data_IF_594328935621
#
_entry.id   IF_594328935621
#
_cell.length_a   1.000
_cell.length_b   1.000
_cell.length_c   1.000
_cell.angle_alpha   90.00
_cell.angle_beta   90.00
_cell.angle_gamma   90.00
#
_symmetry.space_group_name_H-M   'P 1'
#
loop_
_entity.id
_entity.type
_entity.pdbx_description
1 polymer ?
#
# COMPACT_ATOMS: atom_id res chain seq x y z
N UNK A 1 10.03 -19.32 17.98
CA UNK A 1 8.79 -18.79 17.46
C UNK A 1 9.22 -18.54 16.30
N UNK A 2 8.14 -19.07 15.16
CA UNK A 2 8.23 -18.94 13.44
C UNK A 2 7.47 -17.02 13.44
N UNK A 3 7.89 -16.61 12.09
CA UNK A 3 8.08 -15.31 11.63
C UNK A 3 7.65 -15.04 10.63
N UNK A 4 6.17 -14.31 10.54
CA UNK A 4 5.78 -14.01 9.13
C UNK A 4 6.67 -12.58 8.96
N UNK A 5 6.88 -12.48 7.83
CA UNK A 5 6.88 -11.01 6.57
C UNK A 5 5.39 -10.63 6.36
N UNK A 6 4.89 -9.40 6.21
CA UNK A 6 3.60 -9.28 5.60
C UNK A 6 3.71 -7.59 4.94
N UNK A 7 3.89 -8.57 3.17
CA UNK A 7 3.87 -6.74 2.38
C UNK A 7 2.59 -5.81 2.81
N UNK A 8 2.58 -4.25 2.54
CA UNK A 8 1.80 -3.15 2.72
C UNK A 8 0.58 -3.33 1.54
N UNK A 9 1.34 -3.12 0.71
CA UNK A 9 1.00 -2.42 -0.44
C UNK A 9 0.00 -3.49 -0.97
N UNK A 10 -1.23 -3.66 -1.80
CA UNK A 10 -1.59 -4.82 -2.42
C UNK A 10 -2.03 -5.62 -1.74
N UNK A 11 -1.73 -5.66 -0.44
CA UNK A 11 -1.77 -7.10 0.24
C UNK A 11 -2.71 -6.63 2.05
N UNK A 12 -2.20 -5.87 2.02
CA UNK A 12 -2.95 -5.19 3.72
C UNK A 12 -3.54 -3.40 3.47
N UNK A 13 -3.53 -3.19 2.23
CA UNK A 13 -3.89 -1.41 1.48
C UNK A 13 -4.27 -2.23 0.17
N UNK A 14 -5.28 -0.69 -0.03
CA UNK A 14 -5.83 -0.73 -1.59
C UNK A 14 -4.90 0.69 -2.21
N UNK A 15 -3.69 0.48 -2.24
CA UNK A 15 -2.74 1.30 -3.23
C UNK A 15 -3.83 0.95 -4.98
N UNK A 16 -3.89 -0.31 -5.43
CA UNK A 16 -5.01 0.08 -6.70
C UNK A 16 -6.52 1.21 -6.72
N UNK A 17 -7.12 0.67 -5.62
CA UNK A 17 -8.77 1.59 -5.12
C UNK A 17 -8.02 2.71 -5.08
N UNK A 18 -7.10 3.40 -4.44
CA UNK A 18 -6.82 4.72 -4.42
C UNK A 18 -6.06 5.35 -6.23
N UNK A 19 -5.68 4.62 -6.94
CA UNK A 19 -5.56 5.30 -7.88
C UNK A 19 -6.58 5.58 -8.59
N UNK A 20 -7.41 4.27 -8.92
CA UNK A 20 -8.73 4.65 -9.37
C UNK A 20 -9.64 5.68 -8.71
N UNK A 21 -9.64 5.83 -7.07
CA UNK A 21 -10.14 6.77 -6.44
C UNK A 21 -9.57 8.74 -7.50
N UNK A 22 -8.44 8.41 -7.41
CA UNK A 22 -8.50 9.87 -8.06
C UNK A 22 -7.95 9.89 -9.36
N UNK A 23 -7.71 8.81 -10.29
CA UNK A 23 -8.26 8.84 -11.61
C UNK A 23 -9.71 9.81 -11.94
N UNK A 24 -10.97 8.90 -11.40
CA UNK A 24 -11.79 8.83 -11.44
C UNK A 24 -12.37 10.69 -11.02
N UNK A 25 -12.15 10.94 -9.76
CA UNK A 25 -11.99 12.00 -9.52
C UNK A 25 -11.94 13.47 -10.45
N UNK A 26 -10.36 12.94 -10.88
CA UNK A 26 -9.62 14.08 -11.86
C UNK A 26 -9.70 13.91 -13.49
N UNK A 27 -10.27 12.92 -13.76
CA UNK A 27 -10.51 12.94 -15.33
C UNK A 27 -12.19 12.65 -15.22
N UNK A 28 -12.73 12.03 -14.57
CA UNK A 28 -14.48 11.84 -15.08
C UNK A 28 -14.03 10.22 -15.00
N UNK A 29 -13.40 9.62 -15.34
CA UNK A 29 -13.45 8.19 -15.44
C UNK A 29 -13.34 7.20 -14.35
N UNK A 30 -13.95 6.23 -14.24
CA UNK A 30 -13.65 5.14 -13.24
C UNK A 30 -13.33 4.05 -14.24
N UNK A 31 -11.97 3.50 -13.42
CA UNK A 31 -11.28 2.54 -14.56
C UNK A 31 -12.08 0.96 -13.43
N UNK A 32 -12.27 0.10 -14.36
CA UNK A 32 -12.47 -1.03 -13.56
C UNK A 32 -11.30 -2.34 -13.19
N UNK A 33 -11.14 -2.88 -12.25
CA UNK A 33 -10.17 -3.79 -11.77
C UNK A 33 -10.07 -4.68 -12.85
N UNK A 34 -11.07 -4.90 -13.48
CA UNK A 34 -10.84 -5.98 -14.81
C UNK A 34 -9.77 -5.54 -15.65
N UNK A 35 -9.68 -4.51 -16.16
CA UNK A 35 -9.09 -3.13 -17.03
C UNK A 35 -7.03 -3.68 -16.33
N UNK A 36 -7.14 -4.45 -14.76
CA UNK A 36 -5.85 -3.82 -14.54
C UNK A 36 -5.11 -5.36 -14.54
N UNK A 37 -6.10 -6.55 -15.34
CA UNK A 37 -5.78 -7.29 -15.07
C UNK A 37 -4.05 -7.59 -15.30
N UNK A 38 -2.68 -7.53 -14.92
CA UNK A 38 -1.34 -7.81 -15.32
C UNK A 38 -0.50 -6.49 -15.35
N UNK A 39 -1.46 -5.52 -15.39
CA UNK A 39 -1.00 -3.79 -15.81
C UNK A 39 -1.12 -3.01 -14.24
N UNK A 40 -0.35 -2.37 -14.48
CA UNK A 40 -0.55 -0.99 -13.45
C UNK A 40 -1.24 -0.01 -13.92
N UNK A 41 -1.47 0.65 -12.66
CA UNK A 41 -2.90 1.71 -13.24
C UNK A 41 -2.47 2.68 -14.45
N UNK A 42 -1.15 3.15 -14.63
CA UNK A 42 -0.73 4.17 -15.23
C UNK A 42 -0.86 3.64 -17.18
N UNK A 43 -0.66 1.79 -17.06
CA UNK A 43 -0.64 1.56 -18.53
C UNK A 43 -2.43 1.16 -18.97
N UNK A 44 -3.71 2.02 -18.11
CA UNK A 44 -4.55 2.07 -19.03
C UNK A 44 -5.60 2.83 -19.07
N UNK A 45 -4.74 4.00 -18.67
CA UNK A 45 -5.13 5.35 -18.73
C UNK A 45 -4.89 5.89 -19.95
N UNK A 46 -5.34 7.16 -20.33
CA UNK A 46 -4.81 7.90 -21.70
C UNK A 46 -3.95 8.13 -21.96
N UNK A 47 -3.04 8.16 -22.88
CA UNK A 47 -1.61 8.57 -22.59
C UNK A 47 -1.20 10.09 -22.06
N UNK A 48 -2.35 10.79 -22.69
CA UNK A 48 -1.82 12.73 -21.79
C UNK A 48 -1.74 12.36 -20.19
N UNK A 49 -2.69 11.38 -19.82
CA UNK A 49 -2.32 11.34 -18.29
C UNK A 49 -1.46 10.70 -17.90
N UNK A 50 -0.76 9.78 -18.25
CA UNK A 50 0.12 8.43 -17.37
C UNK A 50 1.47 9.03 -16.74
N UNK A 51 1.76 10.05 -17.40
CA UNK A 51 3.04 10.57 -16.77
C UNK A 51 2.36 11.06 -15.05
N UNK A 52 1.45 11.90 -15.10
CA UNK A 52 0.88 12.97 -13.97
C UNK A 52 0.03 11.54 -13.43
N UNK A 53 -0.86 10.47 -13.68
CA UNK A 53 -0.79 9.27 -12.73
C UNK A 53 -0.04 8.69 -11.78
N UNK A 54 1.56 8.04 -12.91
CA UNK A 54 2.13 7.46 -12.49
C UNK A 54 3.12 8.75 -11.08
N UNK A 55 2.80 9.47 -11.26
CA UNK A 55 3.24 10.65 -9.98
C UNK A 55 2.26 10.55 -8.89
N UNK A 56 1.14 10.17 -8.67
CA UNK A 56 0.29 9.62 -7.86
C UNK A 56 0.57 9.54 -6.25
N UNK A 57 1.84 8.51 -6.19
CA UNK A 57 2.78 8.31 -5.07
C UNK A 57 3.57 9.38 -4.13
N UNK A 58 3.42 10.40 -5.18
CA UNK A 58 4.49 11.28 -4.77
C UNK A 58 3.62 12.63 -4.01
N UNK A 59 2.11 12.79 -4.03
CA UNK A 59 1.46 13.89 -3.86
C UNK A 59 0.93 13.38 -2.14
N UNK A 60 0.93 14.34 -1.59
CA UNK A 60 0.59 14.32 0.09
C UNK A 60 -0.99 13.19 0.27
N UNK A 61 -0.80 12.40 0.96
CA UNK A 61 -2.17 12.14 1.44
C UNK A 61 -2.10 10.39 0.74
N UNK A 62 -1.74 10.39 0.05
CA UNK A 62 -1.58 9.00 -1.53
C UNK A 62 -1.49 7.49 0.26
N UNK A 63 -0.47 7.51 0.64
CA UNK A 63 -0.14 6.30 1.60
C UNK A 63 -0.78 6.48 3.18
N UNK A 64 -1.69 8.32 3.39
CA UNK A 64 -1.81 7.99 4.88
C UNK A 64 -3.63 7.46 4.30
N UNK A 65 -4.24 7.71 3.79
CA UNK A 65 -5.59 7.42 3.14
C UNK A 65 -6.16 6.22 2.43
N UNK A 66 -5.09 5.07 2.47
CA UNK A 66 -4.99 3.85 2.16
C UNK A 66 -6.23 2.84 2.51
N UNK A 67 -7.58 2.29 1.53
CA UNK A 67 -8.28 1.56 2.30
C UNK A 67 -7.61 0.48 2.99
N UNK A 68 -7.77 -0.15 3.70
CA UNK A 68 -7.49 -1.43 4.46
C UNK A 68 -8.54 -2.39 3.71
N UNK A 69 -7.36 -3.70 3.58
CA UNK A 69 -7.63 -4.77 2.88
C UNK A 69 -8.67 -4.96 3.76
N UNK A 70 -9.83 -5.89 2.30
CA UNK A 70 -11.39 -6.47 3.62
C UNK A 70 -10.38 -7.90 4.03
N UNK A 71 -10.81 -7.80 5.78
CA UNK A 71 -9.82 -9.18 6.72
C UNK A 71 -8.51 -9.03 6.90
N UNK A 72 -7.82 -8.31 6.15
CA UNK A 72 -6.75 -8.18 6.35
C UNK A 72 -6.27 -7.78 7.87
N UNK A 73 -7.00 -7.09 8.59
CA UNK A 73 -7.26 -7.07 10.02
C UNK A 73 -7.05 -7.98 11.08
N UNK A 74 -8.49 -8.39 10.84
CA UNK A 74 -8.82 -9.81 11.50
C UNK A 74 -8.09 -10.92 11.21
N UNK A 75 -7.26 -11.32 9.95
CA UNK A 75 -6.23 -12.26 9.83
C UNK A 75 -5.11 -12.12 10.29
N UNK A 76 -4.50 -10.54 10.30
CA UNK A 76 -3.56 -10.40 11.15
C UNK A 76 -3.13 -10.90 12.43
N UNK A 77 -4.58 -9.78 12.82
CA UNK A 77 -5.04 -9.83 14.38
C UNK A 77 -5.29 -11.57 15.08
N UNK A 78 -5.43 -12.66 14.17
CA UNK A 78 -5.44 -13.93 14.61
C UNK A 78 -3.85 -14.25 14.37
N UNK A 79 -3.25 -14.55 13.59
CA UNK A 79 -1.70 -14.34 13.28
C UNK A 79 -1.04 -14.20 14.32
N UNK A 80 -0.92 -12.69 14.88
CA UNK A 80 -0.35 -12.22 15.68
C UNK A 80 -0.41 -13.24 17.19
N UNK A 81 -1.42 -13.81 17.51
CA UNK A 81 -1.31 -14.83 18.66
C UNK A 81 -0.53 -16.28 18.63
N UNK A 82 -0.23 -16.42 16.95
CA UNK A 82 0.83 -17.51 17.14
C UNK A 82 1.79 -16.95 16.56
N UNK A 83 2.31 -15.91 16.19
CA UNK A 83 3.60 -15.60 14.80
C UNK A 83 4.08 -14.24 15.63
N UNK A 84 5.09 -14.77 15.42
CA UNK A 84 6.36 -12.88 14.95
C UNK A 84 5.81 -12.52 14.15
N UNK A 85 4.86 -11.18 13.94
CA UNK A 85 4.62 -10.75 12.44
C UNK A 85 5.67 -9.45 12.29
N UNK A 86 6.01 -9.11 11.18
CA UNK A 86 6.76 -7.62 10.61
C UNK A 86 5.81 -7.23 9.20
N UNK A 87 5.77 -5.77 9.83
CA UNK A 87 5.31 -5.43 8.49
C UNK A 87 6.81 -4.76 7.38
N UNK A 88 6.93 -5.87 6.72
CA UNK A 88 7.35 -5.29 5.53
C UNK A 88 7.23 -4.49 4.23
N UNK A 89 7.55 -3.31 4.25
CA UNK A 89 7.13 -2.44 2.87
C UNK A 89 8.41 -1.49 2.45
N UNK A 90 7.92 -1.08 1.00
CA UNK A 90 9.28 -0.21 0.48
C UNK A 90 8.82 0.65 1.05
N UNK A 91 9.27 2.09 1.13
CA UNK A 91 9.16 3.33 1.64
C UNK A 91 9.85 4.42 1.28
N UNK A 92 11.38 4.28 0.58
CA UNK A 92 12.12 5.10 0.51
C UNK A 92 12.11 5.98 -1.11
N UNK A 93 11.24 5.10 -1.95
CA UNK A 93 10.84 5.50 -3.65
C UNK A 93 10.35 6.75 -3.28
N UNK A 94 9.23 7.20 -2.46
CA UNK A 94 8.68 8.61 -2.67
C UNK A 94 8.79 9.32 -1.35
N UNK A 95 9.22 10.63 -1.25
CA UNK A 95 9.51 11.57 -0.21
C UNK A 95 8.15 11.41 1.11
N UNK A 96 7.12 11.43 0.62
CA UNK A 96 6.03 11.34 2.07
C UNK A 96 5.56 9.69 2.26
N UNK A 97 6.07 8.49 1.31
CA UNK A 97 5.93 7.40 1.46
C UNK A 97 5.93 6.83 2.81
N UNK A 98 7.33 6.85 3.53
CA UNK A 98 7.58 6.27 5.32
C UNK A 98 6.73 6.58 6.27
N UNK A 99 7.11 8.41 6.38
CA UNK A 99 6.04 9.48 7.68
C UNK A 99 4.44 8.55 6.92
N UNK A 100 3.94 9.18 6.14
CA UNK A 100 2.60 8.39 6.05
C UNK A 100 1.75 6.85 6.25
N UNK A 101 3.10 5.79 5.67
CA UNK A 101 2.94 4.44 6.07
C UNK A 101 3.17 4.16 7.48
N UNK A 102 3.87 5.05 7.99
CA UNK A 102 4.48 4.47 8.93
C UNK A 102 2.92 5.09 10.08
N UNK A 103 2.25 6.68 10.10
CA UNK A 103 0.99 6.83 10.54
C UNK A 103 -0.14 5.59 10.53
N UNK A 104 -0.21 5.58 9.41
CA UNK A 104 -1.03 4.63 8.51
C UNK A 104 -1.44 3.21 9.93
N UNK A 105 0.14 2.63 9.59
CA UNK A 105 0.37 1.61 10.67
C UNK A 105 0.04 1.53 11.81
N UNK A 106 0.48 2.52 12.15
CA UNK A 106 0.12 2.78 14.10
C UNK A 106 -1.29 3.23 14.04
N UNK A 107 -2.07 4.00 13.07
CA UNK A 107 -3.78 3.93 13.44
C UNK A 107 -4.08 2.67 13.16
N UNK A 108 -4.08 1.59 12.14
CA UNK A 108 -4.87 0.39 12.07
C UNK A 108 -4.30 -0.77 12.56
N UNK A 109 -2.52 -0.64 13.10
CA UNK A 109 -2.49 -1.59 13.68
C UNK A 109 -1.72 -1.56 15.02
N UNK A 110 -2.16 -1.11 16.07
CA UNK A 110 -1.73 -0.46 17.29
C UNK A 110 -1.11 -1.24 18.23
N UNK A 111 -1.62 -2.49 18.45
CA UNK A 111 -0.88 -3.65 18.30
C UNK A 111 0.25 -4.23 18.40
N UNK A 112 0.87 -3.61 17.39
CA UNK A 112 2.15 -3.77 16.41
C UNK A 112 2.92 -2.68 16.85
N UNK A 113 4.19 -3.29 17.48
CA UNK A 113 5.47 -2.45 18.48
C UNK A 113 5.90 -1.79 17.19
N UNK A 114 6.55 -0.02 17.19
CA UNK A 114 7.41 -0.15 16.26
C UNK A 114 8.46 -0.95 15.29
N UNK A 115 9.35 -1.58 16.04
CA UNK A 115 10.01 -2.80 15.48
C UNK A 115 10.19 -3.92 14.82
N UNK A 116 8.77 -3.92 14.85
CA UNK A 116 7.77 -4.77 13.93
C UNK A 116 7.70 -4.46 12.41
N UNK A 117 7.61 -2.98 12.14
CA UNK A 117 7.88 -2.44 11.15
C UNK A 117 9.19 -2.46 10.13
N UNK A 118 9.39 -2.62 9.31
CA UNK A 118 10.73 -2.88 8.22
C UNK A 118 10.28 -2.31 7.18
N UNK A 119 10.93 -1.05 6.79
CA UNK A 119 11.03 -0.02 5.68
C UNK A 119 11.79 0.19 4.85
N UNK A 120 12.08 -0.45 3.55
CA UNK A 120 13.70 -0.76 2.68
C UNK A 120 13.12 -0.10 1.54
N UNK A 121 14.63 -0.07 1.00
CA UNK A 121 14.40 0.47 -0.55
C UNK A 121 13.62 -0.66 -1.50
N UNK A 122 14.57 -2.21 -0.96
CA UNK A 122 14.08 -3.06 -1.98
C UNK A 122 13.63 -4.05 -1.03
N UNK A 123 12.77 -4.70 -1.89
CA UNK A 123 12.64 -6.60 -0.95
C UNK A 123 13.64 -7.67 -0.79
N UNK A 124 14.25 -7.54 -2.21
CA UNK A 124 15.10 -8.40 -2.74
C UNK A 124 16.42 -8.30 -1.83
N UNK A 125 16.84 -8.00 -0.64
CA UNK A 125 17.67 -7.65 0.06
C UNK A 125 17.27 -8.62 1.49
N UNK A 126 16.34 -8.90 1.39
CA UNK A 126 15.41 -9.74 2.64
C UNK A 126 15.37 -10.62 3.09
N UNK A 127 15.94 -11.93 2.00
CA UNK A 127 15.60 -13.01 2.07
C UNK A 127 16.76 -13.95 1.96
#
# INVERSE_FOLDING_TARGET
>A
MKRIAIDMDEVITDSVGRYIEWYAQEHGRALRREELQGKSVPDVVEEAHRTEVARYPHRIGFFKNLALMPGAKEVIDRLFEKYEIFIVTAAMEFPNSLPEKLEWLNEHFPFLHWKQFVFLWKKKHCT
#
